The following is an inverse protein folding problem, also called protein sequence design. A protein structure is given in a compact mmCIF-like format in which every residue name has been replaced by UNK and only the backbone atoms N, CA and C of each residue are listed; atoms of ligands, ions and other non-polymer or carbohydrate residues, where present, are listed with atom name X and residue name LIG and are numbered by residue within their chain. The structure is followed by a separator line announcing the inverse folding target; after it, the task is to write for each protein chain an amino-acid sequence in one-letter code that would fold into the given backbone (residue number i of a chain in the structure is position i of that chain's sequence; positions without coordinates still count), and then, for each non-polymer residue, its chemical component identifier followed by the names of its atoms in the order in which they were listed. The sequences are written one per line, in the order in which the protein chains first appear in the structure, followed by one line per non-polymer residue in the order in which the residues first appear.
data_IF_859900240976
#
_entry.id   IF_859900240976
#
_cell.length_a   1.000
_cell.length_b   1.000
_cell.length_c   1.000
_cell.angle_alpha   90.00
_cell.angle_beta   90.00
_cell.angle_gamma   90.00
#
_symmetry.space_group_name_H-M   'P 1'
#
loop_
_entity.id
_entity.type
_entity.pdbx_description
1 polymer ?
#
# COMPACT_ATOMS: atom_id res chain seq x y z
N UNK A 1 -21.33 -51.47 -37.25
CA UNK A 1 -21.56 -49.78 -37.66
C UNK A 1 -21.26 -49.00 -35.67
N UNK A 2 -20.04 -48.66 -36.16
CA UNK A 2 -19.45 -47.44 -34.86
C UNK A 2 -20.24 -46.29 -35.02
N UNK A 3 -20.81 -45.55 -33.86
CA UNK A 3 -21.84 -44.23 -33.85
C UNK A 3 -20.32 -42.99 -33.47
N UNK A 4 -20.09 -42.72 -34.54
CA UNK A 4 -19.08 -41.51 -34.42
C UNK A 4 -20.05 -40.12 -32.96
N UNK A 5 -19.57 -40.45 -32.06
CA UNK A 5 -20.49 -38.89 -30.98
C UNK A 5 -19.51 -38.12 -31.31
N UNK A 6 -20.20 -36.70 -31.95
CA UNK A 6 -19.67 -35.62 -32.23
C UNK A 6 -19.74 -34.96 -30.86
N UNK A 7 -18.76 -34.49 -30.40
CA UNK A 7 -18.93 -33.49 -28.96
C UNK A 7 -18.79 -32.29 -29.47
N UNK A 8 -20.10 -31.32 -29.49
CA UNK A 8 -19.74 -30.34 -29.74
C UNK A 8 -19.29 -29.47 -28.72
N UNK A 9 -18.18 -28.98 -28.59
CA UNK A 9 -17.49 -27.68 -27.94
C UNK A 9 -18.34 -26.68 -28.18
N UNK A 10 -19.44 -26.29 -27.36
CA UNK A 10 -20.15 -24.82 -27.61
C UNK A 10 -18.67 -24.20 -27.12
N UNK A 11 -18.37 -22.92 -27.54
CA UNK A 11 -17.47 -21.69 -26.88
C UNK A 11 -18.48 -21.11 -25.66
N UNK A 12 -18.06 -21.81 -24.67
CA UNK A 12 -18.04 -21.02 -23.05
C UNK A 12 -18.07 -19.02 -23.29
N UNK A 13 -18.56 -18.49 -23.61
CA UNK A 13 -18.73 -17.01 -23.72
C UNK A 13 -18.52 -16.81 -22.30
N UNK A 14 -17.16 -16.20 -22.26
CA UNK A 14 -16.54 -15.45 -20.57
C UNK A 14 -17.69 -14.66 -19.88
N UNK A 15 -17.99 -14.61 -19.16
CA UNK A 15 -19.52 -13.36 -18.85
C UNK A 15 -18.38 -12.29 -18.67
N UNK A 16 -18.74 -11.31 -19.53
CA UNK A 16 -18.02 -9.98 -18.80
C UNK A 16 -17.68 -9.28 -17.44
N UNK A 17 -16.81 -9.00 -17.07
CA UNK A 17 -16.50 -9.22 -15.67
C UNK A 17 -16.56 -7.30 -15.60
N UNK A 18 -16.75 -6.71 -14.38
CA UNK A 18 -17.14 -5.43 -14.38
C UNK A 18 -16.83 -5.02 -13.06
N UNK A 19 -16.99 -3.76 -12.80
CA UNK A 19 -16.47 -3.41 -11.63
C UNK A 19 -16.37 -1.63 -11.14
N UNK A 20 -16.56 -0.85 -10.17
CA UNK A 20 -16.65 0.52 -10.54
C UNK A 20 -15.31 0.60 -9.72
N UNK A 21 -14.39 1.76 -10.52
CA UNK A 21 -12.60 2.31 -10.07
C UNK A 21 -13.36 3.14 -8.93
N UNK A 22 -12.21 3.80 -8.32
CA UNK A 22 -12.37 4.56 -7.04
C UNK A 22 -12.81 6.36 -7.32
N UNK A 23 -12.84 6.49 -9.11
CA UNK A 23 -13.11 7.55 -9.71
C UNK A 23 -14.39 7.63 -9.55
N UNK A 24 -15.75 6.32 -9.50
CA UNK A 24 -16.96 6.08 -10.02
C UNK A 24 -17.04 5.56 -10.91
N UNK A 25 -15.82 4.92 -12.22
CA UNK A 25 -15.99 5.06 -13.56
C UNK A 25 -16.36 3.55 -13.73
N UNK A 26 -17.43 3.15 -14.66
CA UNK A 26 -17.66 1.76 -14.18
C UNK A 26 -16.96 1.00 -15.80
N UNK A 27 -15.88 -0.05 -15.12
CA UNK A 27 -15.06 -0.93 -15.81
C UNK A 27 -15.80 -2.21 -16.09
N UNK A 28 -15.86 -2.26 -17.98
CA UNK A 28 -16.33 -3.53 -18.12
C UNK A 28 -15.05 -4.12 -19.12
N UNK A 29 -14.81 -5.49 -19.01
CA UNK A 29 -13.88 -6.18 -19.70
C UNK A 29 -14.38 -7.74 -19.83
N UNK A 30 -14.23 -8.33 -20.90
CA UNK A 30 -14.54 -9.95 -21.19
C UNK A 30 -13.68 -10.84 -21.56
N UNK A 31 -11.96 -10.49 -21.52
CA UNK A 31 -10.61 -10.83 -21.44
C UNK A 31 -9.51 -10.15 -20.31
N UNK A 32 -8.37 -10.85 -19.97
CA UNK A 32 -7.66 -9.89 -19.31
C UNK A 32 -6.36 -9.32 -20.11
N UNK A 33 -6.02 -8.49 -19.12
CA UNK A 33 -5.35 -7.19 -19.98
C UNK A 33 -3.83 -7.68 -19.94
N UNK A 34 -3.19 -7.48 -21.81
CA UNK A 34 -1.95 -7.98 -21.53
C UNK A 34 -0.92 -6.82 -22.12
N UNK A 35 -1.38 -5.53 -22.32
CA UNK A 35 -0.07 -4.80 -22.29
C UNK A 35 -0.44 -3.33 -21.28
N UNK A 36 0.15 -3.31 -19.94
CA UNK A 36 -0.35 -2.62 -18.89
C UNK A 36 0.66 -1.62 -18.86
N UNK A 37 0.28 -0.27 -18.94
CA UNK A 37 1.03 0.67 -17.95
C UNK A 37 0.61 0.89 -16.74
N UNK A 38 1.61 1.36 -15.91
CA UNK A 38 1.14 1.07 -14.42
C UNK A 38 1.72 2.27 -13.93
N UNK A 39 1.03 3.45 -13.20
CA UNK A 39 1.60 5.32 -13.26
C UNK A 39 1.38 4.73 -11.71
N UNK A 40 1.95 3.53 -10.88
CA UNK A 40 2.07 3.85 -9.72
C UNK A 40 2.80 2.43 -8.67
N UNK A 41 3.88 2.89 -7.96
CA UNK A 41 4.57 1.66 -7.69
C UNK A 41 3.93 0.55 -7.16
N UNK A 42 2.90 1.08 -6.28
CA UNK A 42 2.30 -0.14 -6.05
C UNK A 42 1.59 -1.32 -7.37
N UNK A 43 0.95 -0.31 -7.62
CA UNK A 43 0.23 -1.49 -8.81
C UNK A 43 1.43 -2.32 -9.78
N UNK A 44 2.38 -1.83 -9.43
CA UNK A 44 3.97 -2.48 -10.46
C UNK A 44 4.28 -3.50 -9.55
N UNK A 45 4.67 -3.41 -8.29
CA UNK A 45 4.87 -4.08 -6.96
C UNK A 45 3.89 -5.72 -7.07
N UNK A 46 2.04 -4.92 -6.85
CA UNK A 46 1.65 -6.54 -6.77
C UNK A 46 1.26 -6.43 -8.28
N UNK A 47 1.33 -6.52 -9.45
CA UNK A 47 1.41 -6.96 -10.68
C UNK A 47 2.54 -8.03 -10.79
N UNK A 48 3.49 -7.60 -10.03
CA UNK A 48 4.75 -8.60 -10.12
C UNK A 48 4.42 -9.49 -9.31
N UNK A 49 3.95 -9.60 -8.08
CA UNK A 49 3.92 -10.33 -7.26
C UNK A 49 2.75 -11.32 -7.49
N UNK A 50 1.45 -11.07 -8.06
CA UNK A 50 0.77 -11.19 -8.87
C UNK A 50 1.46 -12.46 -9.95
N UNK A 51 2.74 -12.17 -10.91
CA UNK A 51 3.40 -13.16 -11.98
C UNK A 51 2.83 -12.26 -13.37
N UNK A 52 2.31 -11.41 -13.43
CA UNK A 52 2.04 -10.36 -14.36
C UNK A 52 2.85 -9.57 -15.11
N UNK A 53 4.27 -10.21 -14.47
CA UNK A 53 5.67 -9.09 -15.18
C UNK A 53 5.65 -8.89 -16.58
N UNK A 54 5.64 -10.05 -17.67
CA UNK A 54 5.52 -10.09 -18.62
C UNK A 54 4.17 -9.28 -19.42
N UNK A 55 2.73 -9.07 -18.69
CA UNK A 55 1.96 -8.17 -19.14
C UNK A 55 2.40 -6.47 -18.62
N UNK A 56 3.30 -6.29 -18.04
CA UNK A 56 3.65 -4.52 -17.71
C UNK A 56 5.01 -4.43 -19.00
N UNK A 57 4.14 -3.32 -19.39
CA UNK A 57 4.56 -2.70 -20.80
C UNK A 57 5.76 -1.30 -20.54
N UNK A 58 5.28 -1.26 -19.42
CA UNK A 58 5.27 -0.01 -18.81
C UNK A 58 5.17 0.57 -17.73
N UNK A 59 6.10 1.68 -16.47
CA UNK A 59 5.98 1.44 -15.53
C UNK A 59 6.26 3.23 -15.52
N UNK A 60 6.03 3.18 -13.68
CA UNK A 60 6.12 4.73 -13.41
C UNK A 60 7.68 5.09 -13.54
N UNK A 61 8.35 6.82 -13.03
CA UNK A 61 9.20 7.14 -12.84
C UNK A 61 9.76 6.40 -11.06
N UNK A 62 8.96 6.48 -10.37
CA UNK A 62 9.13 5.96 -8.63
C UNK A 62 9.14 4.73 -8.57
N UNK A 63 9.20 3.67 -9.93
CA UNK A 63 9.36 2.22 -9.61
C UNK A 63 10.36 1.91 -9.32
N UNK A 64 10.91 0.67 -8.67
CA UNK A 64 12.22 -0.06 -8.36
C UNK A 64 13.05 -0.23 -9.40
N UNK A 65 13.89 -0.15 -10.13
CA UNK A 65 14.41 -0.66 -11.15
C UNK A 65 14.66 -1.83 -11.34
N UNK A 66 15.28 -2.51 -10.50
CA UNK A 66 15.61 -3.90 -10.34
C UNK A 66 14.13 -4.96 -10.66
N UNK A 67 13.22 -4.34 -10.03
CA UNK A 67 12.09 -5.09 -10.12
C UNK A 67 11.61 -4.99 -11.18
N UNK A 68 11.73 -4.20 -12.40
CA UNK A 68 11.33 -3.68 -13.50
C UNK A 68 12.17 -3.90 -14.63
N UNK A 69 13.61 -4.30 -14.62
CA UNK A 69 14.23 -4.38 -15.37
C UNK A 69 13.64 -4.08 -16.58
N UNK A 70 14.04 -2.93 -18.00
CA UNK A 70 14.18 -3.16 -19.24
C UNK A 70 12.53 -2.63 -19.45
N UNK A 71 11.64 -2.06 -18.42
CA UNK A 71 10.52 -1.73 -18.86
C UNK A 71 10.67 0.05 -19.20
N UNK A 72 10.12 0.36 -20.16
CA UNK A 72 9.86 2.19 -20.79
C UNK A 72 9.23 2.88 -19.58
N UNK A 73 9.96 4.04 -18.77
CA UNK A 73 9.41 4.88 -18.17
C UNK A 73 8.06 5.74 -18.43
N UNK A 74 6.96 5.60 -17.64
CA UNK A 74 5.95 6.41 -17.90
C UNK A 74 5.54 7.74 -16.83
N UNK A 75 5.35 8.87 -17.12
CA UNK A 75 5.47 10.01 -16.26
C UNK A 75 3.37 10.19 -16.63
N UNK A 76 2.51 10.47 -15.75
CA UNK A 76 1.28 11.43 -15.79
C UNK A 76 1.56 12.69 -16.26
N UNK A 77 3.31 13.25 -16.68
CA UNK A 77 3.46 14.69 -17.10
C UNK A 77 3.32 14.07 -18.58
N UNK A 78 3.68 13.16 -19.33
CA UNK A 78 3.75 12.94 -20.46
C UNK A 78 3.32 12.93 -21.60
N UNK A 79 3.18 13.16 -22.98
CA UNK A 79 2.05 13.59 -24.06
C UNK A 79 1.46 12.35 -24.15
N UNK A 80 0.05 12.32 -24.35
CA UNK A 80 -0.69 11.00 -24.82
C UNK A 80 -0.31 10.45 -26.14
N UNK A 81 0.78 11.05 -26.77
CA UNK A 81 1.01 10.77 -28.40
C UNK A 81 2.00 9.22 -27.70
N UNK A 82 2.82 9.74 -26.73
CA UNK A 82 3.93 8.09 -25.94
C UNK A 82 3.26 7.01 -25.73
N UNK A 83 2.17 7.56 -25.01
CA UNK A 83 1.13 6.32 -24.25
C UNK A 83 -0.03 5.56 -25.59
N UNK A 84 -0.29 6.46 -26.55
CA UNK A 84 -0.76 5.55 -27.59
C UNK A 84 -0.05 4.58 -28.56
N UNK A 85 1.51 5.69 -28.46
CA UNK A 85 2.79 4.89 -29.67
C UNK A 85 3.07 3.64 -28.61
N UNK A 86 2.84 3.13 -27.42
CA UNK A 86 3.41 1.98 -26.98
C UNK A 86 1.92 0.75 -26.83
N UNK A 87 0.89 1.62 -27.73
CA UNK A 87 -0.15 0.52 -27.74
C UNK A 87 -0.80 -0.23 -26.68
N UNK A 88 -0.71 0.39 -25.42
CA UNK A 88 -1.27 -0.26 -23.68
C UNK A 88 -3.18 -0.87 -24.09
N UNK A 89 -3.34 -2.19 -23.65
CA UNK A 89 -4.66 -2.08 -23.33
C UNK A 89 -5.50 -1.65 -21.85
N UNK A 90 -4.34 -1.38 -21.43
CA UNK A 90 -4.62 -0.62 -19.59
C UNK A 90 -3.56 -0.01 -19.04
N UNK A 91 -4.40 1.21 -18.92
CA UNK A 91 -2.98 2.14 -17.62
C UNK A 91 -4.00 1.92 -16.46
N UNK A 92 -2.76 1.96 -15.73
CA UNK A 92 -3.09 1.86 -13.73
C UNK A 92 -2.56 3.29 -13.81
N UNK A 93 -3.70 3.91 -12.96
CA UNK A 93 -3.55 4.99 -12.57
C UNK A 93 -4.26 5.35 -10.47
N UNK A 94 -3.92 6.00 -9.72
CA UNK A 94 -4.37 6.66 -8.68
C UNK A 94 -5.57 8.10 -8.66
N UNK A 95 -6.56 7.83 -7.81
CA UNK A 95 -7.30 9.40 -7.83
C UNK A 95 -6.22 10.58 -7.28
N UNK A 96 -5.36 10.79 -7.24
CA UNK A 96 -4.05 11.89 -7.17
C UNK A 96 -4.14 12.01 -8.65
N UNK A 97 -3.66 11.11 -9.85
CA UNK A 97 -3.27 11.28 -10.80
C UNK A 97 -4.84 11.33 -11.85
N UNK A 98 -5.62 10.80 -11.98
CA UNK A 98 -6.80 11.35 -12.19
C UNK A 98 -7.68 12.73 -11.89
N UNK A 99 -7.15 13.30 -10.86
CA UNK A 99 -7.44 14.59 -10.78
C UNK A 99 -6.34 15.32 -11.22
N UNK A 100 -5.09 15.39 -11.26
CA UNK A 100 -3.99 16.40 -11.88
C UNK A 100 -4.07 16.02 -13.11
N UNK A 101 -4.52 15.49 -13.95
CA UNK A 101 -4.24 14.86 -15.72
C UNK A 101 -5.80 14.30 -15.98
N UNK A 102 -7.03 14.92 -16.10
CA UNK A 102 -8.21 14.60 -16.51
C UNK A 102 -8.04 14.61 -17.91
N UNK A 103 -7.55 15.12 -18.65
CA UNK A 103 -7.76 15.71 -20.23
C UNK A 103 -6.77 14.58 -20.52
N UNK A 104 -5.25 14.14 -20.48
CA UNK A 104 -4.25 12.89 -20.86
C UNK A 104 -5.55 11.89 -20.56
N UNK A 105 -6.17 11.51 -19.22
CA UNK A 105 -6.89 10.16 -19.28
C UNK A 105 -8.36 10.35 -20.59
N UNK A 106 -9.03 11.13 -20.46
CA UNK A 106 -10.07 11.24 -21.45
C UNK A 106 -9.75 10.79 -22.87
N UNK A 107 -8.37 11.39 -23.25
CA UNK A 107 -8.08 11.06 -24.62
C UNK A 107 -7.35 9.70 -24.57
N UNK A 108 -6.80 9.21 -23.73
CA UNK A 108 -6.52 7.88 -23.55
C UNK A 108 -8.18 6.63 -23.74
N UNK A 109 -8.98 7.16 -22.79
CA UNK A 109 -9.98 6.56 -23.53
C UNK A 109 -10.85 6.71 -24.59
N UNK A 110 -10.60 7.89 -25.22
CA UNK A 110 -11.22 8.07 -26.30
C UNK A 110 -10.37 7.54 -27.57
N UNK A 111 -9.22 7.24 -26.83
CA UNK A 111 -8.45 5.61 -28.23
C UNK A 111 -8.47 4.76 -27.97
N UNK A 112 -9.66 4.34 -26.63
CA UNK A 112 -10.10 2.81 -26.66
C UNK A 112 -9.24 2.36 -25.97
N UNK A 113 -8.40 3.02 -25.09
CA UNK A 113 -7.54 2.54 -23.64
C UNK A 113 -8.19 2.59 -22.61
N UNK A 114 -8.40 1.44 -21.99
CA UNK A 114 -8.78 1.33 -20.48
C UNK A 114 -8.52 2.21 -19.87
N UNK A 115 -8.77 3.03 -18.62
CA UNK A 115 -7.95 3.21 -17.67
C UNK A 115 -9.00 3.09 -16.06
N UNK A 116 -8.18 2.63 -15.49
CA UNK A 116 -8.48 2.10 -14.30
C UNK A 116 -7.91 3.22 -12.78
N UNK A 117 -8.86 3.63 -11.77
CA UNK A 117 -8.07 4.41 -10.73
C UNK A 117 -8.27 2.91 -9.90
N UNK A 118 -6.84 2.88 -9.04
CA UNK A 118 -7.42 2.33 -7.82
C UNK A 118 -6.22 2.69 -6.35
N UNK A 119 -6.73 2.79 -5.51
CA UNK A 119 -5.79 3.69 -4.23
C UNK A 119 -6.24 2.85 -2.78
N UNK A 120 -6.67 1.94 -2.40
CA UNK A 120 -7.19 1.34 -1.19
C UNK A 120 -6.31 2.67 -0.23
N UNK A 121 -7.70 2.68 0.89
CA UNK A 121 -7.46 3.22 1.91
C UNK A 121 -7.18 2.41 3.12
N UNK A 122 -7.52 1.27 2.99
CA UNK A 122 -8.11 0.62 4.73
C UNK A 122 -7.54 -0.63 3.67
N UNK A 123 -7.62 -2.11 4.58
CA UNK A 123 -7.42 -3.25 4.42
C UNK A 123 -7.86 -3.99 4.02
N UNK A 124 -9.13 -3.65 3.90
CA UNK A 124 -10.03 -4.32 3.55
C UNK A 124 -10.15 -4.60 1.84
N UNK A 125 -10.39 -2.95 1.57
CA UNK A 125 -10.64 -2.33 0.29
C UNK A 125 -8.81 -2.80 -0.12
N UNK A 126 -7.38 -3.28 0.59
CA UNK A 126 -6.33 -3.89 -0.06
C UNK A 126 -6.47 -5.30 -0.52
N UNK A 127 -7.13 -6.01 0.39
CA UNK A 127 -7.65 -7.00 -0.54
C UNK A 127 -8.88 -7.08 -1.51
N UNK A 128 -9.02 -6.21 -1.43
CA UNK A 128 -10.16 -6.42 -2.91
C UNK A 128 -9.23 -5.90 -3.75
N UNK A 129 -9.00 -4.92 -3.63
CA UNK A 129 -7.75 -4.01 -5.07
C UNK A 129 -7.03 -5.63 -5.63
N UNK A 130 -6.21 -6.24 -4.49
CA UNK A 130 -5.05 -7.32 -5.04
C UNK A 130 -6.11 -8.33 -6.19
N UNK A 131 -7.45 -8.43 -5.20
CA UNK A 131 -8.44 -9.71 -6.31
C UNK A 131 -8.50 -8.73 -7.40
N UNK A 132 -8.98 -7.39 -8.01
CA UNK A 132 -9.09 -6.57 -8.58
C UNK A 132 -7.86 -6.40 -9.90
N UNK A 133 -6.71 -6.70 -9.46
CA UNK A 133 -5.67 -6.58 -10.27
C UNK A 133 -5.35 -8.28 -10.86
N UNK A 134 -6.14 -9.19 -10.22
CA UNK A 134 -6.00 -10.91 -9.98
C UNK A 134 -6.64 -10.74 -11.32
N UNK A 135 -8.21 -10.11 -11.07
CA UNK A 135 -9.00 -10.00 -12.09
C UNK A 135 -8.90 -9.45 -13.41
N UNK A 136 -8.27 -8.39 -13.95
CA UNK A 136 -7.64 -7.31 -14.77
C UNK A 136 -6.66 -8.17 -15.30
N UNK A 137 -5.63 -9.07 -15.08
CA UNK A 137 -4.35 -9.71 -15.56
C UNK A 137 -5.05 -11.07 -15.69
N UNK A 138 -6.14 -11.62 -15.83
CA UNK A 138 -6.27 -12.96 -15.39
C UNK A 138 -5.54 -14.49 -14.48
N UNK A 139 -5.46 -13.99 -13.15
CA UNK A 139 -4.65 -14.27 -12.04
C UNK A 139 -5.33 -14.61 -10.62
N UNK A 140 -6.50 -14.40 -10.67
CA UNK A 140 -7.16 -14.69 -10.01
C UNK A 140 -6.94 -15.56 -8.73
N UNK A 141 -6.55 -16.59 -9.10
CA UNK A 141 -6.36 -17.70 -7.95
C UNK A 141 -4.65 -17.32 -7.32
N UNK A 142 -4.01 -16.65 -8.41
CA UNK A 142 -2.89 -15.73 -7.50
C UNK A 142 -2.92 -14.67 -6.64
N UNK A 143 -4.29 -13.97 -6.77
CA UNK A 143 -4.67 -13.18 -5.83
C UNK A 143 -5.04 -13.47 -4.88
N UNK A 144 -5.90 -14.78 -4.66
CA UNK A 144 -6.04 -15.33 -3.43
C UNK A 144 -5.13 -15.95 -2.90
N UNK A 145 -4.25 -16.87 -3.57
CA UNK A 145 -3.13 -16.92 -2.91
C UNK A 145 -2.61 -16.42 -2.13
N UNK A 146 -1.97 -14.99 -2.86
CA UNK A 146 -1.32 -13.75 -2.21
C UNK A 146 -1.59 -13.80 -1.25
N UNK A 147 -3.15 -13.35 -0.63
CA UNK A 147 -3.75 -12.97 0.33
C UNK A 147 -4.14 -13.76 1.56
N UNK A 148 -4.32 -15.25 1.07
CA UNK A 148 -3.98 -16.13 2.14
C UNK A 148 -2.31 -16.09 2.87
N UNK A 149 -0.95 -16.02 1.74
CA UNK A 149 -0.04 -15.68 2.71
C UNK A 149 0.48 -14.87 3.34
N UNK A 150 -0.15 -13.87 2.79
CA UNK A 150 0.02 -12.32 3.47
C UNK A 150 -1.04 -12.87 5.03
N UNK A 151 -1.90 -13.15 5.41
CA UNK A 151 -2.96 -13.40 6.22
C UNK A 151 -2.37 -14.33 7.26
N UNK A 152 -1.77 -15.75 6.61
CA UNK A 152 -0.83 -16.47 7.42
C UNK A 152 0.69 -16.03 8.29
N UNK A 153 0.92 -14.92 7.19
CA UNK A 153 2.23 -13.78 7.90
C UNK A 153 2.08 -13.72 9.21
N UNK A 154 0.30 -12.67 8.75
CA UNK A 154 0.14 -11.86 9.90
C UNK A 154 0.18 -12.48 10.97
N UNK A 155 -1.09 -13.82 10.88
CA UNK A 155 -1.26 -14.64 12.19
C UNK A 155 -0.05 -15.52 13.09
N UNK A 156 1.34 -15.92 12.20
CA UNK A 156 2.50 -15.86 12.55
C UNK A 156 3.14 -14.64 13.38
N UNK A 157 3.10 -13.49 13.35
CA UNK A 157 4.00 -12.32 13.97
C UNK A 157 2.46 -11.89 15.43
N UNK A 158 1.19 -12.31 15.18
CA UNK A 158 0.43 -12.24 16.24
C UNK A 158 0.47 -12.79 17.56
N UNK A 159 0.88 -14.24 16.60
CA UNK A 159 1.65 -15.46 17.52
C UNK A 159 3.04 -14.87 18.84
N UNK A 160 3.83 -14.12 18.27
CA UNK A 160 4.94 -14.13 18.79
C UNK A 160 4.69 -12.87 19.85
N UNK A 161 3.28 -12.17 19.72
CA UNK A 161 3.39 -10.74 20.94
C UNK A 161 3.03 -11.63 21.98
N UNK A 162 4.07 -11.25 23.47
CA UNK A 162 4.10 -11.67 24.59
C UNK A 162 2.56 -11.66 25.49
N UNK A 163 2.29 -13.13 25.57
CA UNK A 163 0.35 -13.01 26.27
C UNK A 163 0.24 -12.03 27.90
N UNK A 164 1.84 -11.78 28.51
CA UNK A 164 2.08 -11.22 29.67
C UNK A 164 1.84 -9.57 28.68
N UNK A 165 2.12 -8.95 27.70
CA UNK A 165 1.70 -7.61 27.04
C UNK A 165 0.56 -7.83 25.91
N UNK A 166 -0.53 -8.57 26.30
CA UNK A 166 -1.58 -8.50 25.75
C UNK A 166 -2.55 -7.10 26.35
N UNK A 167 -2.31 -6.63 27.55
CA UNK A 167 -2.97 -5.67 28.20
C UNK A 167 -2.10 -4.43 28.78
N UNK A 168 -0.85 -4.60 28.16
CA UNK A 168 0.43 -3.62 28.24
C UNK A 168 1.00 -3.36 26.97
N UNK A 169 0.29 -3.39 25.43
CA UNK A 169 0.59 -3.20 24.36
C UNK A 169 1.40 -1.59 24.41
N UNK A 170 2.47 -1.22 23.86
CA UNK A 170 3.14 -0.12 23.67
C UNK A 170 1.90 0.89 22.80
N UNK A 171 1.58 1.84 23.47
CA UNK A 171 0.93 3.24 22.81
C UNK A 171 2.12 3.87 22.06
N UNK A 172 1.76 3.71 20.65
CA UNK A 172 2.41 3.89 19.14
C UNK A 172 1.51 5.42 18.83
N UNK A 173 2.24 6.05 18.37
CA UNK A 173 1.88 7.30 17.86
C UNK A 173 2.45 7.23 16.47
N UNK A 174 2.02 7.29 15.41
CA UNK A 174 2.52 7.49 13.68
C UNK A 174 2.24 8.28 13.12
N UNK A 175 3.38 9.60 12.76
CA UNK A 175 3.60 10.50 12.08
C UNK A 175 3.43 10.11 10.82
N UNK A 176 2.54 11.00 9.84
CA UNK A 176 2.69 10.97 8.63
C UNK A 176 3.45 12.05 7.73
N UNK A 177 3.39 13.22 8.39
CA UNK A 177 3.74 14.68 7.69
C UNK A 177 4.29 15.27 8.78
N UNK A 178 5.04 15.65 9.19
CA UNK A 178 5.48 16.01 9.93
C UNK A 178 5.57 17.82 9.90
N UNK A 179 5.81 18.43 8.70
CA UNK A 179 5.79 19.82 8.87
C UNK A 179 4.21 20.50 8.83
N UNK A 180 3.35 19.67 8.89
CA UNK A 180 1.59 19.53 9.07
C UNK A 180 1.24 18.79 10.42
N UNK A 181 2.07 18.68 11.37
CA UNK A 181 1.73 17.82 12.11
C UNK A 181 0.63 16.42 12.14
N UNK A 182 1.02 15.62 10.57
CA UNK A 182 -0.36 14.89 10.28
C UNK A 182 -0.15 13.43 10.89
N UNK A 183 -1.13 12.88 11.30
CA UNK A 183 -0.94 11.24 11.33
C UNK A 183 -1.65 10.77 10.22
N UNK A 184 -1.98 9.35 10.48
CA UNK A 184 -2.48 8.60 9.79
C UNK A 184 -4.53 8.26 10.54
N UNK A 185 -5.09 8.27 9.86
CA UNK A 185 -6.41 7.38 10.02
C UNK A 185 -6.58 6.33 10.56
N UNK A 186 -7.13 6.26 11.58
CA UNK A 186 -7.37 5.26 12.67
C UNK A 186 -7.99 3.72 11.84
N UNK A 187 -8.66 4.57 10.47
CA UNK A 187 -8.55 3.00 9.34
C UNK A 187 -7.65 2.55 8.85
N UNK A 188 -6.47 3.45 8.01
CA UNK A 188 -5.43 3.41 7.51
C UNK A 188 -4.70 1.89 7.35
N UNK A 189 -4.22 1.21 6.48
CA UNK A 189 -3.23 0.62 6.47
C UNK A 189 -2.15 0.60 7.03
N UNK A 190 -1.69 1.96 7.54
CA UNK A 190 -0.41 2.37 8.49
C UNK A 190 -0.76 2.14 9.39
N UNK A 191 -1.66 2.38 10.23
CA UNK A 191 -2.32 2.08 11.67
C UNK A 191 -2.49 0.16 11.77
N UNK A 192 -3.51 -0.42 11.12
CA UNK A 192 -3.72 -1.65 11.07
C UNK A 192 -2.08 -2.47 10.64
N UNK A 193 -1.04 -2.04 10.04
CA UNK A 193 0.30 -2.36 10.39
C UNK A 193 0.89 -2.17 12.03
N UNK A 194 0.73 -1.13 12.69
CA UNK A 194 1.16 -0.82 13.99
C UNK A 194 0.54 -1.77 14.79
N UNK A 195 -1.15 -2.06 15.05
CA UNK A 195 -1.96 -2.88 15.72
C UNK A 195 -1.40 -4.43 15.54
N UNK A 196 -1.72 -4.71 14.33
CA UNK A 196 -1.35 -6.34 13.91
C UNK A 196 0.32 -6.92 14.60
N UNK A 197 1.59 -5.57 14.07
CA UNK A 197 2.70 -6.00 15.30
C UNK A 197 2.95 -5.71 16.83
N UNK A 198 1.27 -5.31 16.92
CA UNK A 198 0.94 -5.42 18.51
C UNK A 198 1.30 -4.23 19.17
N UNK A 199 1.18 -2.70 18.60
CA UNK A 199 1.06 -1.89 19.28
C UNK A 199 -0.48 -0.93 19.56
N UNK A 200 -0.72 0.09 20.18
CA UNK A 200 -1.92 0.25 20.39
C UNK A 200 -2.11 1.75 19.67
N UNK A 201 -2.46 2.27 18.77
CA UNK A 201 -2.82 3.19 17.91
C UNK A 201 -3.18 4.43 19.44
N UNK A 202 -2.26 5.56 19.08
CA UNK A 202 -2.56 6.42 20.10
C UNK A 202 -3.64 7.70 19.24
N UNK A 203 -3.31 8.28 18.06
CA UNK A 203 -4.41 8.92 17.53
C UNK A 203 -5.65 8.30 17.23
N UNK A 204 -6.33 7.43 17.95
CA UNK A 204 -7.95 7.07 17.75
C UNK A 204 -8.89 8.01 17.47
N UNK A 205 -9.02 9.39 17.67
CA UNK A 205 -9.75 10.62 16.94
C UNK A 205 -9.00 11.15 16.41
N UNK A 206 -8.35 10.91 15.67
CA UNK A 206 -7.55 11.80 14.10
C UNK A 206 -9.23 11.49 13.01
N UNK A 207 -9.07 12.11 12.34
CA UNK A 207 -10.11 12.68 11.19
C UNK A 207 -9.73 13.36 10.36
N UNK A 208 -9.66 12.20 8.90
CA UNK A 208 -9.14 12.18 7.81
C UNK A 208 -10.29 12.96 6.99
N UNK A 209 -9.62 13.98 5.83
CA UNK A 209 -10.32 14.81 4.83
C UNK A 209 -10.26 13.99 3.93
N UNK A 210 -11.52 14.25 3.41
CA UNK A 210 -11.92 13.44 1.69
C UNK A 210 -11.52 11.91 1.66
N UNK A 211 -11.57 11.09 2.39
CA UNK A 211 -11.46 9.55 2.27
C UNK A 211 -9.70 9.49 2.16
N UNK A 212 -9.47 10.18 2.76
CA UNK A 212 -7.96 10.23 2.87
C UNK A 212 -7.29 9.18 4.07
N UNK A 213 -6.42 8.45 3.66
CA UNK A 213 -5.34 8.16 4.74
C UNK A 213 -4.57 8.76 5.64
N UNK A 214 -4.49 10.06 5.07
CA UNK A 214 -3.73 10.69 6.23
C UNK A 214 -5.10 11.75 6.78
N UNK A 215 -4.94 12.11 8.07
CA UNK A 215 -5.35 12.89 9.07
C UNK A 215 -4.72 13.94 9.65
N UNK A 216 -5.76 15.02 9.63
CA UNK A 216 -5.40 16.03 10.56
C UNK A 216 -4.99 15.91 12.00
N UNK A 217 -4.38 16.26 12.60
CA UNK A 217 -4.29 15.86 14.42
C UNK A 217 -3.71 17.32 14.96
N UNK A 218 -2.43 17.65 14.61
CA UNK A 218 -1.31 18.96 15.54
C UNK A 218 -1.01 18.74 16.44
N UNK A 219 0.17 19.21 16.39
CA UNK A 219 0.76 19.63 17.80
C UNK A 219 0.87 19.40 19.37
N UNK A 220 -0.79 20.21 19.69
CA UNK A 220 -1.44 20.04 21.22
C UNK A 220 -2.54 19.03 21.21
N UNK A 221 -2.47 17.91 20.31
CA UNK A 221 -2.67 17.22 19.87
C UNK A 221 -2.11 15.68 20.96
N UNK A 222 -1.04 16.17 19.98
CA UNK A 222 -0.02 14.76 20.23
C UNK A 222 0.61 15.69 21.59
N UNK A 223 0.93 16.08 21.93
CA UNK A 223 1.25 17.22 23.27
C UNK A 223 0.26 16.63 24.60
N UNK A 224 -1.18 17.10 24.00
CA UNK A 224 -1.93 16.06 25.17
C UNK A 224 -1.72 15.08 25.59
N UNK A 225 -1.55 13.94 24.52
CA UNK A 225 -1.51 12.70 24.90
C UNK A 225 0.79 12.11 25.36
N UNK A 226 1.66 13.13 25.56
CA UNK A 226 2.33 13.15 25.42
C UNK A 226 2.93 11.50 26.36
N UNK A 227 2.07 11.20 27.62
CA UNK A 227 2.84 10.54 29.00
C UNK A 227 2.35 9.27 28.25
N UNK A 228 1.16 8.89 27.16
CA UNK A 228 0.65 7.83 26.77
C UNK A 228 1.29 6.94 25.38
N UNK A 229 2.34 8.25 25.09
CA UNK A 229 2.79 8.04 23.54
C UNK A 229 4.30 7.34 24.23
N UNK A 230 4.61 5.84 24.09
CA UNK A 230 5.62 5.08 24.22
C UNK A 230 6.77 5.15 23.08
N UNK A 231 5.86 5.06 21.74
CA UNK A 231 6.80 4.77 20.67
C UNK A 231 6.62 6.09 19.85
N UNK A 232 7.16 6.88 19.38
CA UNK A 232 6.83 7.44 17.97
C UNK A 232 7.22 7.29 16.95
N UNK A 233 7.12 6.84 16.02
CA UNK A 233 7.25 6.35 14.69
C UNK A 233 6.83 7.64 13.74
N UNK A 234 8.09 8.46 12.98
CA UNK A 234 7.84 9.20 11.92
C UNK A 234 7.81 8.44 10.93
N UNK A 235 6.78 8.59 9.81
CA UNK A 235 7.20 7.70 8.08
C UNK A 235 8.10 9.20 7.69
N UNK A 236 9.17 8.08 6.83
CA UNK A 236 9.83 9.02 5.89
C UNK A 236 9.34 8.64 4.66
N UNK A 237 9.92 9.38 4.07
CA UNK A 237 10.00 9.46 2.19
C UNK A 237 9.56 10.29 1.50
N UNK A 238 8.99 10.31 0.19
CA UNK A 238 8.71 11.08 -0.80
C UNK A 238 7.76 12.24 0.24
N UNK A 239 6.72 12.01 0.74
CA UNK A 239 6.03 12.85 1.43
C UNK A 239 6.46 13.52 2.55
N UNK A 240 7.52 13.24 3.29
CA UNK A 240 7.60 13.31 4.33
C UNK A 240 9.47 13.27 4.60
N UNK A 241 10.19 14.09 3.89
CA UNK A 241 11.39 13.63 4.01
C UNK A 241 11.73 14.68 5.56
N UNK A 242 12.14 13.54 6.50
CA UNK A 242 12.61 13.35 8.06
C UNK A 242 13.24 13.17 7.92
N UNK A 243 13.95 13.75 9.09
CA UNK A 243 15.38 12.56 9.80
C UNK A 243 14.88 12.60 11.13
N UNK A 244 15.57 11.76 12.15
CA UNK A 244 15.40 11.40 13.32
C UNK A 244 16.52 13.39 14.24
N UNK A 245 17.07 13.76 13.71
CA UNK A 245 17.60 15.12 14.19
C UNK A 245 16.94 15.67 14.66
N UNK A 246 16.42 16.60 13.31
CA UNK A 246 14.91 17.04 13.21
C UNK A 246 13.65 16.99 13.98
N UNK A 247 13.41 15.59 14.11
CA UNK A 247 12.54 14.94 15.07
C UNK A 247 12.86 15.52 16.77
N UNK A 248 14.00 15.12 17.14
CA UNK A 248 14.54 15.03 18.63
C UNK A 248 14.85 16.94 18.81
N UNK A 249 14.87 17.66 17.78
CA UNK A 249 14.97 19.12 18.14
C UNK A 249 13.37 19.59 17.92
N UNK A 250 12.43 19.25 17.14
CA UNK A 250 11.14 19.93 17.55
C UNK A 250 10.47 20.09 19.09
N UNK A 251 10.34 21.75 19.04
CA UNK A 251 10.09 21.99 20.41
C UNK A 251 8.49 21.35 20.81
N UNK A 252 8.75 21.04 21.92
CA UNK A 252 7.95 20.16 22.77
C UNK A 252 7.60 19.23 23.37
N UNK A 253 8.52 18.75 22.11
CA UNK A 253 8.58 17.00 22.07
C UNK A 253 9.37 16.04 23.02
N UNK A 254 10.43 17.08 23.32
CA UNK A 254 10.78 16.80 25.04
C UNK A 254 9.78 16.11 25.84
N UNK A 255 8.44 16.85 25.82
CA UNK A 255 7.84 16.28 26.45
C UNK A 255 7.20 15.19 26.85
N UNK A 256 7.50 14.13 25.21
CA UNK A 256 6.68 13.36 25.15
C UNK A 256 7.78 12.16 25.34
N UNK A 257 7.14 11.00 26.30
CA UNK A 257 7.40 9.88 26.65
C UNK A 257 8.36 9.29 26.28
N UNK A 258 8.30 8.95 24.70
CA UNK A 258 8.93 8.24 23.41
C UNK A 258 10.51 9.23 23.57
N UNK A 259 10.12 10.35 23.67
CA UNK A 259 11.60 10.63 23.44
C UNK A 259 12.32 10.95 24.95
N UNK A 260 11.98 10.69 25.85
CA UNK A 260 12.62 10.59 27.25
C UNK A 260 13.35 9.24 27.12
N UNK A 261 12.41 8.40 26.36
CA UNK A 261 12.85 6.66 26.62
C UNK A 261 13.63 6.75 25.69
N UNK A 262 14.17 7.44 24.78
CA UNK A 262 14.59 7.02 23.26
C UNK A 262 14.20 6.47 22.45
N UNK A 263 12.65 6.02 22.55
CA UNK A 263 11.97 5.04 21.89
C UNK A 263 11.71 6.08 20.45
N UNK A 264 12.32 6.79 19.71
CA UNK A 264 12.12 7.35 18.29
C UNK A 264 12.27 7.10 16.99
N UNK A 265 11.83 6.23 16.20
CA UNK A 265 11.70 5.84 15.17
C UNK A 265 11.57 6.19 13.95
N UNK A 266 12.42 6.05 12.77
CA UNK A 266 11.87 6.25 11.33
C UNK A 266 11.27 4.81 10.79
N UNK A 267 10.49 5.09 10.47
CA UNK A 267 9.83 4.02 9.06
C UNK A 267 9.91 4.31 7.68
N UNK A 268 10.22 3.36 6.70
CA UNK A 268 10.01 4.06 5.21
C UNK A 268 8.81 3.74 4.82
N UNK A 269 8.42 4.84 4.23
CA UNK A 269 6.79 4.45 3.52
C UNK A 269 6.25 3.87 2.89
N UNK A 270 7.30 2.73 2.22
CA UNK A 270 7.40 1.70 1.04
C UNK A 270 6.87 0.43 2.10
N UNK A 271 7.29 0.35 3.40
CA UNK A 271 7.29 -0.73 4.14
C UNK A 271 5.71 -0.48 5.25
N UNK A 272 5.02 0.38 5.36
CA UNK A 272 3.54 0.29 6.13
C UNK A 272 2.81 1.52 5.37
N UNK A 273 2.84 2.02 4.63
CA UNK A 273 1.52 2.86 4.15
C UNK A 273 1.22 3.10 2.50
N UNK A 274 2.00 1.59 2.11
CA UNK A 274 2.09 1.11 0.61
C UNK A 274 0.97 -0.31 0.60
N UNK A 275 -0.37 -0.28 -0.37
CA UNK A 275 -1.06 -1.50 -0.48
C UNK A 275 -0.53 -2.58 -1.02
N UNK A 276 0.77 -2.92 -0.86
CA UNK A 276 0.94 -3.94 -0.92
C UNK A 276 1.61 -5.51 -0.40
N UNK A 277 1.96 -6.43 -0.61
CA UNK A 277 2.89 -7.77 0.60
C UNK A 277 3.82 -7.39 1.49
N UNK A 278 4.35 -6.13 0.65
CA UNK A 278 6.34 -5.80 1.69
C UNK A 278 5.27 -5.31 2.72
N UNK A 279 3.93 -4.84 3.53
CA UNK A 279 3.45 -4.42 4.38
C UNK A 279 3.73 -5.52 5.71
N UNK A 280 4.07 -7.08 5.37
CA UNK A 280 4.12 -7.81 5.80
C UNK A 280 5.24 -7.66 6.64
N UNK A 281 6.32 -6.84 5.44
CA UNK A 281 8.05 -7.57 6.24
C UNK A 281 7.61 -5.85 7.05
N UNK A 282 6.96 -4.91 6.80
CA UNK A 282 7.09 -3.80 7.52
C UNK A 282 6.18 -4.19 9.06
N UNK A 283 5.05 -4.99 8.87
CA UNK A 283 4.65 -5.34 10.34
C UNK A 283 5.36 -6.17 11.13
N UNK A 284 6.30 -7.12 10.10
CA UNK A 284 7.44 -7.57 11.18
C UNK A 284 8.47 -6.83 11.62
N UNK A 285 8.94 -5.83 10.77
CA UNK A 285 9.90 -5.12 11.44
C UNK A 285 9.25 -3.57 12.73
N UNK A 286 7.97 -3.50 12.77
CA UNK A 286 7.22 -2.98 13.74
C UNK A 286 7.21 -3.91 15.15
N UNK A 287 6.92 -5.10 14.98
CA UNK A 287 6.68 -6.21 15.84
C UNK A 287 8.44 -6.30 17.05
N UNK A 288 8.97 -6.03 15.77
CA UNK A 288 10.91 -6.00 16.29
C UNK A 288 10.88 -5.05 17.22
N UNK A 289 10.28 -3.58 16.80
CA UNK A 289 10.93 -2.36 17.56
C UNK A 289 10.12 -2.05 18.65
N UNK A 290 9.03 -2.45 18.61
CA UNK A 290 7.98 -2.92 19.85
C UNK A 290 8.20 -3.71 21.26
N UNK A 291 8.89 -5.10 20.78
CA UNK A 291 8.93 -6.22 21.31
C UNK A 291 10.44 -6.79 21.26
N UNK A 292 11.61 -6.04 21.84
CA UNK A 292 13.05 -6.11 21.12
C UNK A 292 13.22 -7.29 22.12
N UNK A 293 14.08 -8.03 21.58
CA UNK A 293 14.86 -9.35 21.93
C UNK A 293 16.23 -8.98 22.98
N UNK A 294 15.76 -9.62 24.02
CA UNK A 294 17.40 -9.11 24.88
C UNK A 294 18.32 -9.46 24.14
N UNK A 295 19.47 -8.75 23.88
CA UNK A 295 20.74 -9.16 23.62
C UNK A 295 20.96 -10.60 24.39
N UNK A 296 21.53 -11.50 23.56
CA UNK A 296 22.21 -12.37 23.64
C UNK A 296 23.68 -12.16 24.17
N UNK A 297 23.96 -11.28 24.68
CA UNK A 297 25.50 -11.41 25.48
C UNK A 297 26.33 -12.93 25.11
N UNK A 298 26.70 -12.91 23.68
CA UNK A 298 27.38 -14.01 23.76
C UNK A 298 28.92 -13.86 24.68
N UNK A 299 29.09 -14.49 25.75
CA UNK A 299 29.93 -14.39 26.35
C UNK A 299 30.74 -16.08 25.89
N UNK A 300 31.62 -15.35 25.00
CA UNK A 300 32.63 -16.25 24.57
C UNK A 300 34.04 -15.48 25.68
N UNK A 301 34.45 -15.81 25.95
CA UNK A 301 35.37 -15.72 27.38
C UNK A 301 36.32 -17.04 26.20
#
# INVERSE_FOLDING_TARGET
MALLLLILLLPQTAAAAEFVDQDGTRIVFDRPFSRIISLYPAHTENLVELGATEQIIGVSRGDNPDAVRLKETYSDGDSAEKFLAAAPDLVLVRPMISRAHPALLARLRDSGITVVSLQPTDVEGMFAYWQTLGDLTGLDAAAESMRTRFLAGVAAIQQQIPIAEYGRRPGVYVEAIHAKMKTFSPSSITVYAVETAGGRNIATDARPRNKSNIAEYGKEHIIARAAEIDIFLSQTGRMNPIDIDTLKHEPGFELIKAFKDDRVYLIEETLVARPTPRLLVGIQHLHRLFYPQPQTTDNRQ
#
